data_IF_407555033669
#
_entry.id   IF_407555033669
#
_cell.length_a   1.000
_cell.length_b   1.000
_cell.length_c   1.000
_cell.angle_alpha   90.00
_cell.angle_beta   90.00
_cell.angle_gamma   90.00
#
_symmetry.space_group_name_H-M   'P 1'
#
loop_
_entity.id
_entity.type
_entity.pdbx_description
1 polymer ?
#
# COMPACT_ATOMS: atom_id res chain seq x y z
N UNK A 1 -12.67 4.44 -39.43
CA UNK A 1 -13.39 3.43 -38.61
C UNK A 1 -13.26 3.75 -36.78
N UNK A 2 -14.60 3.79 -36.62
CA UNK A 2 -14.57 3.96 -34.95
C UNK A 2 -14.40 2.46 -34.29
N UNK A 3 -13.41 2.99 -33.73
CA UNK A 3 -13.23 1.51 -32.49
C UNK A 3 -14.08 1.73 -31.63
N UNK A 4 -13.61 2.56 -30.74
CA UNK A 4 -13.87 3.08 -29.35
C UNK A 4 -15.67 2.85 -29.07
N UNK A 5 -15.96 2.15 -28.31
CA UNK A 5 -17.08 2.62 -27.83
C UNK A 5 -17.45 3.83 -27.34
N UNK A 6 -18.11 4.94 -27.61
CA UNK A 6 -18.63 6.58 -26.83
C UNK A 6 -19.73 6.53 -26.60
N UNK A 7 -20.26 5.23 -26.23
CA UNK A 7 -21.86 5.11 -25.64
C UNK A 7 -21.90 6.15 -24.66
N UNK A 8 -21.21 6.32 -23.48
CA UNK A 8 -21.30 7.05 -22.09
C UNK A 8 -19.95 7.72 -22.26
N UNK A 9 -19.94 8.58 -20.87
CA UNK A 9 -18.82 9.42 -20.58
C UNK A 9 -17.74 8.27 -19.57
N UNK A 10 -18.63 7.20 -18.86
CA UNK A 10 -17.37 6.22 -18.66
C UNK A 10 -17.04 5.50 -19.83
N UNK A 11 -17.52 4.90 -21.06
CA UNK A 11 -16.88 4.42 -21.99
C UNK A 11 -16.05 4.76 -23.02
N UNK A 12 -14.72 4.76 -22.92
CA UNK A 12 -13.68 5.68 -23.43
C UNK A 12 -12.59 4.59 -23.43
N UNK A 13 -11.40 5.50 -23.81
CA UNK A 13 -9.92 5.27 -23.07
C UNK A 13 -9.52 5.95 -22.06
N UNK A 14 -9.45 5.42 -21.11
CA UNK A 14 -9.23 5.89 -19.54
C UNK A 14 -8.72 5.28 -18.22
N UNK A 15 -8.45 5.80 -17.50
CA UNK A 15 -7.83 5.18 -16.23
C UNK A 15 -8.35 4.89 -15.15
N UNK A 16 -8.70 3.54 -14.39
CA UNK A 16 -9.29 3.54 -13.27
C UNK A 16 -8.56 2.89 -12.60
N UNK A 17 -8.01 3.34 -10.85
CA UNK A 17 -7.44 2.67 -10.02
C UNK A 17 -7.97 2.36 -8.46
N UNK A 18 -7.90 1.47 -8.26
CA UNK A 18 -7.93 1.21 -6.79
C UNK A 18 -7.42 0.76 -5.50
N UNK A 19 -7.79 1.01 -4.55
CA UNK A 19 -7.26 0.60 -3.27
C UNK A 19 -7.24 -0.71 -3.25
N UNK A 20 -6.19 -1.85 -3.20
CA UNK A 20 -6.20 -3.27 -2.79
C UNK A 20 -6.68 -3.27 -1.41
N UNK A 21 -7.18 -2.54 -0.54
CA UNK A 21 -7.18 -2.48 0.77
C UNK A 21 -8.70 -2.67 1.01
N UNK A 22 -9.33 -1.97 0.14
CA UNK A 22 -10.72 -1.74 -0.21
C UNK A 22 -11.45 -3.43 -0.68
N UNK A 23 -12.72 -3.34 -0.62
CA UNK A 23 -13.75 -3.94 -1.17
C UNK A 23 -14.61 -3.79 -2.22
N UNK A 24 -14.66 -4.12 -3.64
CA UNK A 24 -15.48 -3.46 -4.87
C UNK A 24 -16.65 -4.47 -4.93
N UNK A 25 -18.03 -4.40 -5.03
CA UNK A 25 -18.89 -5.32 -5.21
C UNK A 25 -19.43 -4.95 -6.70
N UNK A 26 -19.35 -5.07 -7.73
CA UNK A 26 -19.67 -5.54 -8.81
C UNK A 26 -20.63 -6.34 -9.36
N UNK A 27 -21.21 -6.70 -8.30
CA UNK A 27 -22.70 -7.72 -8.11
C UNK A 27 -24.13 -6.68 -8.32
N UNK A 28 -23.65 -5.26 -7.38
CA UNK A 28 -24.42 -4.68 -7.22
C UNK A 28 -23.69 -2.93 -7.13
N UNK A 29 -23.70 -2.34 -8.73
CA UNK A 29 -23.47 -1.03 -8.95
C UNK A 29 -24.42 -0.43 -8.43
N UNK A 30 -25.33 -0.14 -7.46
CA UNK A 30 -26.09 0.38 -6.52
C UNK A 30 -25.82 0.17 -5.10
N UNK A 31 -25.11 -0.38 -4.95
CA UNK A 31 -24.54 -0.79 -3.13
C UNK A 31 -23.95 0.67 -2.99
N UNK A 32 -24.58 1.75 -2.57
CA UNK A 32 -23.51 2.90 -1.75
C UNK A 32 -22.93 2.53 -0.65
N UNK A 33 -22.70 1.26 0.17
CA UNK A 33 -21.53 0.94 0.84
C UNK A 33 -20.10 0.75 0.43
N UNK A 34 -20.33 -0.28 -0.97
CA UNK A 34 -19.72 -0.80 -1.52
C UNK A 34 -18.59 -0.40 -2.17
N UNK A 35 -17.88 0.94 -2.27
CA UNK A 35 -17.08 1.30 -3.75
C UNK A 35 -16.35 2.42 -3.30
N UNK A 36 -15.01 1.57 -2.83
CA UNK A 36 -13.63 2.67 -1.79
C UNK A 36 -13.15 3.46 -2.60
N UNK A 37 -11.82 3.32 -2.94
CA UNK A 37 -11.00 4.71 -3.45
C UNK A 37 -11.11 3.90 -4.88
N UNK A 38 -12.13 4.50 -6.16
CA UNK A 38 -12.23 4.40 -7.50
C UNK A 38 -12.19 5.77 -8.54
N UNK A 39 -11.25 6.10 -8.74
CA UNK A 39 -10.68 7.36 -9.40
C UNK A 39 -11.12 6.93 -11.32
N UNK A 40 -11.81 7.82 -11.49
CA UNK A 40 -11.84 7.41 -12.99
C UNK A 40 -11.98 8.66 -13.93
N UNK A 41 -12.19 8.78 -15.30
CA UNK A 41 -12.89 10.05 -15.82
C UNK A 41 -14.04 10.37 -15.69
N UNK A 42 -15.18 9.28 -15.47
CA UNK A 42 -16.24 9.44 -15.41
C UNK A 42 -16.58 8.97 -14.00
N UNK A 43 -18.00 9.27 -13.54
CA UNK A 43 -18.65 8.49 -12.59
C UNK A 43 -20.18 7.84 -13.35
N UNK A 44 -20.51 6.95 -12.54
CA UNK A 44 -21.70 5.88 -12.58
C UNK A 44 -23.08 6.98 -12.91
N UNK A 45 -23.11 8.20 -12.89
CA UNK A 45 -24.02 9.10 -13.04
C UNK A 45 -23.92 9.44 -14.47
N UNK A 46 -22.68 9.07 -14.88
CA UNK A 46 -22.19 10.21 -16.11
C UNK A 46 -22.10 11.74 -16.32
N UNK A 47 -21.73 11.84 -14.79
CA UNK A 47 -21.28 13.35 -14.48
C UNK A 47 -19.38 12.73 -15.27
N UNK A 48 -18.94 13.60 -16.41
CA UNK A 48 -17.34 13.70 -16.57
C UNK A 48 -16.51 14.78 -16.51
N UNK A 49 -15.51 14.18 -15.85
CA UNK A 49 -14.49 15.62 -15.46
C UNK A 49 -13.95 16.17 -16.40
N UNK A 50 -13.41 17.74 -16.37
CA UNK A 50 -13.14 18.47 -16.90
C UNK A 50 -11.33 19.03 -17.21
N UNK A 51 -11.09 18.93 -18.37
CA UNK A 51 -10.04 19.61 -18.33
C UNK A 51 -9.94 20.91 -17.62
N UNK A 52 -8.03 20.34 -16.74
CA UNK A 52 -7.81 21.95 -15.91
C UNK A 52 -7.14 22.53 -17.24
N UNK A 53 -6.30 21.54 -17.89
CA UNK A 53 -5.50 22.66 -19.14
C UNK A 53 -5.17 21.18 -20.01
N UNK A 54 -5.03 22.04 -21.45
CA UNK A 54 -4.99 21.46 -22.21
C UNK A 54 -4.42 22.10 -23.61
N UNK A 55 -3.52 21.84 -24.52
CA UNK A 55 -2.94 22.44 -25.89
C UNK A 55 -2.83 21.67 -27.02
N UNK A 56 -2.60 21.64 -28.22
CA UNK A 56 -1.93 21.35 -29.26
C UNK A 56 -1.26 22.01 -29.47
N UNK A 57 0.18 21.09 -29.70
CA UNK A 57 1.43 21.49 -30.07
C UNK A 57 2.26 20.51 -31.34
N UNK A 58 2.05 20.94 -32.87
CA UNK A 58 2.19 19.71 -33.73
C UNK A 58 1.50 18.84 -33.67
N UNK A 59 2.01 17.57 -33.71
CA UNK A 59 1.12 16.16 -33.40
C UNK A 59 1.02 15.82 -32.33
N UNK A 60 1.20 16.70 -31.11
CA UNK A 60 0.37 16.21 -29.50
C UNK A 60 -0.39 17.12 -29.28
N UNK A 61 -1.23 16.56 -28.77
CA UNK A 61 -2.80 16.92 -27.70
C UNK A 61 -1.89 16.78 -26.01
N UNK A 62 -1.90 17.61 -25.61
CA UNK A 62 -1.65 17.51 -24.50
C UNK A 62 -3.57 17.71 -23.39
N UNK A 63 -3.61 16.78 -22.21
CA UNK A 63 -4.47 17.49 -21.65
C UNK A 63 -4.37 16.93 -19.70
N UNK A 64 -4.86 17.59 -19.03
CA UNK A 64 -4.99 17.71 -17.66
C UNK A 64 -6.02 17.29 -16.97
N UNK A 65 -6.44 16.67 -16.44
CA UNK A 65 -7.74 16.47 -15.52
C UNK A 65 -7.28 15.65 -13.93
N UNK A 66 -8.81 16.27 -13.64
CA UNK A 66 -8.88 15.63 -12.38
C UNK A 66 -10.08 14.76 -12.43
N UNK A 67 -9.28 13.28 -12.24
CA UNK A 67 -10.62 11.98 -11.76
C UNK A 67 -11.47 12.50 -10.88
N UNK A 68 -12.64 11.65 -10.93
CA UNK A 68 -13.87 11.98 -10.33
C UNK A 68 -13.59 10.24 -9.14
N UNK A 69 -14.17 10.24 -8.24
CA UNK A 69 -14.60 9.01 -7.52
C UNK A 69 -16.00 8.39 -8.37
N UNK A 70 -15.46 7.19 -9.21
CA UNK A 70 -16.66 6.73 -10.07
C UNK A 70 -17.83 6.07 -9.38
N UNK A 71 -18.08 6.16 -7.94
CA UNK A 71 -19.10 5.98 -6.79
C UNK A 71 -19.00 7.14 -5.57
N UNK A 72 -19.82 8.40 -6.12
CA UNK A 72 -19.82 9.85 -5.51
C UNK A 72 -21.07 9.35 -3.88
N UNK A 73 -21.92 8.27 -4.28
CA UNK A 73 -22.87 8.35 -2.88
C UNK A 73 -22.54 8.11 -1.48
N UNK A 74 -21.77 7.74 -1.13
CA UNK A 74 -21.47 8.46 0.03
C UNK A 74 -19.82 9.17 0.55
N UNK A 75 -19.80 10.05 -0.57
CA UNK A 75 -18.78 10.87 -0.31
C UNK A 75 -18.83 12.18 -0.75
N UNK A 76 -20.69 12.61 -0.92
CA UNK A 76 -21.28 13.67 -0.77
C UNK A 76 -21.90 13.92 -2.04
N UNK A 77 -21.68 13.34 -3.19
CA UNK A 77 -22.35 13.74 -4.46
C UNK A 77 -23.38 12.39 -4.34
N UNK A 78 -23.39 12.27 -5.90
CA UNK A 78 -24.81 11.30 -6.84
C UNK A 78 -25.06 11.71 -7.74
N UNK A 79 -26.20 11.41 -7.84
CA UNK A 79 -27.06 11.96 -9.37
C UNK A 79 -27.09 13.39 -9.48
N UNK A 80 -27.07 14.04 -9.07
CA UNK A 80 -27.48 15.92 -8.91
C UNK A 80 -25.40 16.17 -8.88
N UNK A 81 -24.97 15.37 -8.64
CA UNK A 81 -23.58 15.78 -9.05
C UNK A 81 -22.23 15.24 -8.71
N UNK A 82 -20.55 15.19 -9.36
CA UNK A 82 -19.48 14.25 -9.16
C UNK A 82 -19.14 14.54 -7.76
N UNK A 83 -18.33 14.18 -7.17
CA UNK A 83 -17.04 13.90 -6.58
C UNK A 83 -15.70 14.23 -7.01
N UNK A 84 -14.87 15.28 -7.16
CA UNK A 84 -13.65 14.93 -7.71
C UNK A 84 -13.31 13.89 -6.71
N UNK A 85 -11.72 12.99 -6.77
CA UNK A 85 -10.65 12.60 -6.85
C UNK A 85 -9.45 13.23 -6.21
N UNK A 86 -8.81 12.65 -5.75
CA UNK A 86 -7.13 13.13 -5.24
C UNK A 86 -6.18 12.83 -6.64
N UNK A 87 -6.53 12.03 -7.51
CA UNK A 87 -5.98 11.78 -8.58
C UNK A 87 -6.18 12.65 -9.61
N UNK A 88 -4.56 13.22 -10.31
CA UNK A 88 -4.78 14.31 -11.56
C UNK A 88 -4.18 13.11 -12.26
N UNK A 89 -5.00 13.38 -13.59
CA UNK A 89 -4.29 12.58 -14.85
C UNK A 89 -3.93 13.35 -16.40
N UNK A 90 -2.57 13.28 -16.72
CA UNK A 90 -2.04 14.01 -17.67
C UNK A 90 -1.78 12.81 -18.77
N UNK A 91 -2.25 13.58 -19.80
CA UNK A 91 -2.21 12.54 -21.17
C UNK A 91 -1.40 13.52 -22.35
N UNK A 92 -0.33 13.14 -22.81
CA UNK A 92 0.09 13.60 -24.01
C UNK A 92 -0.09 12.42 -25.24
N UNK A 93 -1.20 12.72 -26.01
CA UNK A 93 -1.39 11.87 -27.04
C UNK A 93 -0.66 12.18 -28.45
N UNK A 94 0.32 11.51 -29.02
CA UNK A 94 0.87 11.84 -30.32
C UNK A 94 0.38 11.15 -30.90
N UNK A 95 0.30 11.24 -32.27
CA UNK A 95 0.73 10.42 -33.47
C UNK A 95 1.81 10.13 -34.03
N UNK A 96 2.07 9.52 -34.33
CA UNK A 96 3.96 9.06 -34.53
C UNK A 96 3.87 9.19 -36.32
N UNK A 97 4.78 10.12 -36.16
CA UNK A 97 4.96 10.26 -38.20
C UNK A 97 5.62 9.39 -39.08
N UNK A 98 6.22 8.37 -38.20
CA UNK A 98 7.24 7.45 -38.67
C UNK A 98 5.75 6.19 -39.01
N UNK A 99 4.80 6.02 -38.12
CA UNK A 99 3.76 5.07 -38.40
C UNK A 99 2.13 5.87 -38.08
N UNK A 100 1.43 5.82 -39.28
CA UNK A 100 0.53 6.84 -39.17
C UNK A 100 -0.58 6.19 -38.61
N UNK A 101 -0.84 4.58 -38.17
CA UNK A 101 -1.98 3.99 -37.70
C UNK A 101 -1.47 3.97 -35.70
N UNK A 102 0.12 5.04 -35.28
CA UNK A 102 0.08 4.61 -34.16
C UNK A 102 -0.17 5.59 -33.11
N UNK A 103 -0.81 6.12 -32.51
CA UNK A 103 -0.99 6.81 -31.37
C UNK A 103 -0.23 6.42 -30.25
N UNK A 104 0.56 6.84 -29.78
CA UNK A 104 1.75 6.73 -28.49
C UNK A 104 0.79 7.85 -27.72
N UNK A 105 0.10 7.57 -26.06
CA UNK A 105 -0.02 7.99 -25.38
C UNK A 105 0.95 7.76 -24.03
N UNK A 106 1.30 9.28 -23.47
CA UNK A 106 2.24 8.83 -22.41
C UNK A 106 0.96 9.48 -21.77
N UNK A 107 1.48 9.05 -20.36
CA UNK A 107 0.61 9.71 -18.95
C UNK A 107 1.56 9.91 -17.74
N UNK A 108 0.88 10.67 -16.79
CA UNK A 108 1.32 11.10 -15.74
C UNK A 108 0.06 11.00 -15.06
N UNK A 109 0.47 10.28 -13.75
CA UNK A 109 -1.10 9.77 -12.57
C UNK A 109 -0.29 10.42 -11.47
N UNK A 110 -0.85 11.65 -11.02
CA UNK A 110 -0.70 12.13 -9.68
C UNK A 110 -1.33 11.92 -8.69
N UNK A 111 -1.00 11.57 -7.71
CA UNK A 111 -2.16 11.23 -6.52
C UNK A 111 -1.73 12.20 -5.44
N UNK A 112 -2.43 13.52 -5.00
CA UNK A 112 -2.30 14.55 -4.72
C UNK A 112 -3.32 14.66 -3.06
N UNK A 113 -3.48 13.62 -2.67
CA UNK A 113 -4.11 13.92 -1.42
C UNK A 113 -2.70 13.33 -0.32
N UNK A 114 -3.68 13.18 0.97
CA UNK A 114 -2.61 12.55 2.15
C UNK A 114 -3.04 11.49 2.45
N UNK A 115 -3.76 10.75 2.04
CA UNK A 115 -4.14 9.13 2.04
C UNK A 115 -3.07 8.33 1.54
N UNK A 116 -2.98 7.18 1.65
CA UNK A 116 -2.61 5.89 1.31
C UNK A 116 -3.51 4.89 0.54
N UNK A 117 -3.08 4.18 -0.56
CA UNK A 117 -3.83 3.39 -1.29
C UNK A 117 -2.89 1.81 -1.28
N UNK A 118 -3.22 0.78 -0.58
CA UNK A 118 -2.60 -0.06 -1.08
C UNK A 118 -2.31 -0.49 -2.30
N UNK A 119 -1.89 -1.22 -2.89
CA UNK A 119 -1.57 -2.06 -4.49
C UNK A 119 -2.73 -2.75 -4.95
N UNK A 120 -3.12 -2.01 -5.98
CA UNK A 120 -4.02 -2.38 -6.99
C UNK A 120 -3.35 -2.94 -8.34
N UNK A 121 -4.19 -3.87 -9.23
CA UNK A 121 -4.39 -4.09 -10.34
C UNK A 121 -5.32 -3.13 -10.91
N UNK A 122 -4.75 -1.84 -11.16
CA UNK A 122 -4.89 -0.83 -12.16
C UNK A 122 -5.37 -0.69 -13.43
N UNK A 123 -6.72 -0.46 -14.00
CA UNK A 123 -7.20 -0.17 -15.10
C UNK A 123 -6.45 0.72 -16.09
N UNK A 124 -4.87 0.59 -16.40
CA UNK A 124 -4.33 1.55 -16.54
C UNK A 124 -3.74 1.45 -18.15
N UNK A 125 -3.71 2.02 -19.00
CA UNK A 125 -5.84 2.64 -19.51
C UNK A 125 -6.51 1.54 -19.66
N UNK A 126 -8.07 1.15 -19.05
CA UNK A 126 -8.67 0.44 -19.68
C UNK A 126 -9.24 1.14 -20.85
N UNK A 127 -9.70 0.27 -21.99
CA UNK A 127 -10.31 0.58 -23.21
C UNK A 127 -11.77 0.11 -23.68
N UNK A 128 -12.64 0.51 -23.52
CA UNK A 128 -13.93 0.19 -24.39
C UNK A 128 -13.68 -0.13 -25.48
N UNK A 129 -14.06 -1.44 -26.70
CA UNK A 129 -13.54 -0.91 -28.12
C UNK A 129 -15.54 -1.51 -28.24
N UNK A 130 -15.36 -1.04 -30.12
CA UNK A 130 -16.90 -1.50 -30.36
C UNK A 130 -16.99 -3.33 -30.59
N UNK A 131 -18.39 -3.73 -30.48
CA UNK A 131 -18.25 -5.38 -30.42
C UNK A 131 -18.16 -5.88 -31.58
N UNK A 132 -17.69 -5.48 -32.58
CA UNK A 132 -17.64 -6.14 -34.00
C UNK A 132 -16.17 -6.62 -33.60
N UNK A 133 -15.62 -6.54 -32.55
CA UNK A 133 -13.58 -6.65 -32.62
C UNK A 133 -13.78 -7.84 -31.59
N UNK A 134 -14.23 -8.90 -31.91
CA UNK A 134 -14.31 -9.82 -31.04
C UNK A 134 -13.35 -11.16 -30.82
N UNK A 135 -12.37 -10.99 -31.98
CA UNK A 135 -11.43 -11.65 -31.93
C UNK A 135 -10.15 -11.01 -31.10
N UNK A 136 -9.40 -11.82 -30.39
CA UNK A 136 -8.36 -12.06 -29.20
C UNK A 136 -7.30 -12.24 -30.38
N UNK A 137 -6.08 -11.51 -29.95
CA UNK A 137 -5.01 -11.96 -30.63
C UNK A 137 -3.86 -11.30 -29.74
N UNK A 138 -3.10 -12.15 -29.22
CA UNK A 138 -1.95 -11.86 -28.44
C UNK A 138 -0.48 -12.87 -28.35
N UNK A 139 0.68 -12.50 -28.44
CA UNK A 139 1.75 -13.79 -28.12
C UNK A 139 1.31 -14.40 -26.20
N UNK A 140 1.21 -15.27 -25.91
CA UNK A 140 1.41 -15.99 -24.79
C UNK A 140 2.30 -17.00 -24.63
N UNK A 141 3.08 -17.79 -25.24
CA UNK A 141 4.65 -18.39 -25.57
C UNK A 141 5.84 -17.91 -24.60
N UNK A 142 5.97 -18.71 -24.23
CA UNK A 142 7.66 -18.23 -22.81
C UNK A 142 8.61 -17.89 -23.75
N UNK A 143 8.71 -17.54 -24.64
CA UNK A 143 10.26 -17.39 -25.74
C UNK A 143 9.65 -15.99 -26.67
N UNK A 144 9.77 -14.67 -26.30
CA UNK A 144 9.16 -13.51 -26.91
C UNK A 144 9.87 -13.28 -28.20
N UNK A 145 9.07 -12.20 -29.13
CA UNK A 145 10.13 -11.89 -29.68
C UNK A 145 11.25 -13.25 -30.50
N UNK A 146 10.20 -14.41 -30.94
CA UNK A 146 11.21 -15.03 -31.77
C UNK A 146 10.51 -15.15 -33.21
N UNK A 147 9.39 -14.90 -33.15
CA UNK A 147 8.31 -14.55 -34.54
C UNK A 147 7.00 -15.76 -34.60
N UNK A 148 7.22 -16.58 -33.32
CA UNK A 148 6.31 -17.59 -33.16
C UNK A 148 4.76 -17.19 -33.28
N UNK A 149 3.85 -18.02 -33.51
CA UNK A 149 2.59 -18.16 -33.83
C UNK A 149 2.03 -17.27 -32.56
N UNK A 150 1.39 -16.20 -32.92
CA UNK A 150 0.04 -15.97 -31.53
C UNK A 150 -0.66 -16.86 -31.01
N UNK A 151 -0.91 -17.00 -29.63
CA UNK A 151 -2.29 -16.90 -29.15
C UNK A 151 -3.61 -16.71 -29.89
N UNK A 152 -4.50 -17.13 -30.53
CA UNK A 152 -5.80 -16.50 -31.23
C UNK A 152 -6.96 -17.10 -29.81
N UNK A 153 -8.02 -16.31 -29.76
CA UNK A 153 -8.94 -16.30 -29.22
C UNK A 153 -10.06 -15.89 -30.08
N UNK A 154 -11.11 -16.75 -30.36
CA UNK A 154 -12.09 -16.61 -31.55
C UNK A 154 -13.24 -15.40 -31.71
N UNK A 155 -13.51 -15.80 -30.09
CA UNK A 155 -14.74 -14.70 -29.56
C UNK A 155 -14.27 -14.71 -27.80
N UNK A 156 -14.50 -13.36 -27.91
CA UNK A 156 -14.70 -12.72 -26.44
C UNK A 156 -15.67 -13.43 -25.17
N UNK A 157 -14.99 -14.40 -24.08
CA UNK A 157 -16.08 -14.27 -23.56
C UNK A 157 -16.98 -12.86 -22.46
N UNK A 158 -17.81 -13.24 -22.30
CA UNK A 158 -18.53 -12.42 -21.36
C UNK A 158 -18.29 -12.02 -19.95
N UNK A 159 -17.33 -12.66 -19.16
CA UNK A 159 -16.65 -12.89 -18.46
C UNK A 159 -15.50 -11.94 -18.36
N UNK A 160 -14.56 -11.32 -17.54
CA UNK A 160 -13.32 -11.26 -17.52
C UNK A 160 -12.10 -12.46 -17.52
N UNK A 161 -11.43 -12.01 -18.05
CA UNK A 161 -10.46 -12.98 -18.25
C UNK A 161 -9.28 -12.74 -18.61
N UNK A 162 -8.10 -13.49 -18.10
CA UNK A 162 -6.57 -12.80 -18.27
C UNK A 162 -5.69 -13.31 -18.99
N UNK A 163 -4.76 -12.89 -20.21
CA UNK A 163 -4.56 -13.04 -21.19
C UNK A 163 -2.88 -12.80 -20.52
N UNK A 164 -1.77 -13.93 -20.73
CA UNK A 164 -0.47 -13.56 -20.49
C UNK A 164 0.04 -13.11 -22.14
N UNK A 165 0.16 -11.59 -22.07
CA UNK A 165 1.04 -11.55 -22.92
C UNK A 165 2.05 -10.97 -23.38
N UNK A 166 2.96 -11.65 -23.22
CA UNK A 166 4.58 -11.73 -23.12
C UNK A 166 5.11 -10.96 -23.77
N UNK A 167 4.62 -10.63 -24.88
CA UNK A 167 5.64 -9.35 -25.37
C UNK A 167 4.58 -7.94 -25.28
N UNK A 168 4.13 -7.36 -24.46
CA UNK A 168 3.08 -6.53 -23.99
C UNK A 168 2.34 -5.96 -24.62
N UNK A 169 1.19 -6.52 -25.89
CA UNK A 169 0.49 -6.63 -26.67
C UNK A 169 -0.94 -7.35 -26.72
N UNK A 170 -1.64 -6.62 -26.94
CA UNK A 170 -3.15 -7.54 -27.48
C UNK A 170 -3.77 -6.66 -28.50
N UNK A 171 -4.34 -7.57 -29.15
CA UNK A 171 -5.29 -7.23 -30.19
C UNK A 171 -6.93 -7.44 -30.41
N UNK A 172 -7.83 -6.85 -30.31
CA UNK A 172 -9.27 -6.89 -30.52
C UNK A 172 -9.39 -6.84 -32.03
N UNK A 173 -9.31 -7.78 -32.67
CA UNK A 173 -9.70 -7.68 -34.56
C UNK A 173 -11.46 -8.40 -34.79
N UNK A 174 -11.72 -8.08 -36.17
CA UNK A 174 -12.74 -8.48 -36.89
C UNK A 174 -12.49 -9.78 -38.02
N UNK A 175 -13.45 -10.37 -38.18
CA UNK A 175 -13.17 -10.96 -39.71
C UNK A 175 -11.59 -11.21 -40.62
N UNK A 176 -11.87 -9.94 -40.75
CA UNK A 176 -10.56 -9.56 -41.79
C UNK A 176 -9.02 -9.09 -40.74
N UNK A 177 -9.09 -9.34 -39.77
CA UNK A 177 -7.72 -9.22 -39.07
C UNK A 177 -7.68 -7.64 -38.41
N UNK A 178 -8.65 -6.74 -39.24
CA UNK A 178 -8.31 -5.34 -38.90
C UNK A 178 -9.15 -4.58 -37.15
N UNK A 179 -8.39 -4.16 -36.58
CA UNK A 179 -9.12 -3.20 -35.13
C UNK A 179 -8.23 -2.65 -34.64
N UNK A 180 -8.32 -3.12 -33.21
CA UNK A 180 -7.21 -1.80 -32.45
C UNK A 180 -6.26 -3.30 -31.19
N UNK A 181 -4.94 -2.86 -31.58
CA UNK A 181 -3.69 -3.16 -30.89
C UNK A 181 -3.22 -2.44 -30.11
N UNK A 182 -3.41 -2.80 -28.91
CA UNK A 182 -2.60 -2.21 -27.76
C UNK A 182 -1.45 -2.76 -26.98
N UNK A 183 -0.56 -1.78 -26.59
CA UNK A 183 0.31 -2.21 -26.35
C UNK A 183 1.24 -1.70 -24.98
N UNK A 184 1.44 -2.18 -24.08
CA UNK A 184 2.45 -1.41 -22.94
C UNK A 184 3.53 -2.04 -22.45
N UNK A 185 4.25 -1.72 -22.55
CA UNK A 185 5.70 -2.05 -22.70
C UNK A 185 6.00 -2.38 -21.14
N UNK A 186 5.56 -1.61 -20.24
CA UNK A 186 5.81 -0.95 -18.79
C UNK A 186 4.83 -1.59 -18.07
N UNK A 187 3.78 -2.53 -18.52
CA UNK A 187 3.02 -2.81 -17.64
C UNK A 187 3.07 -4.37 -17.34
N UNK A 188 2.80 -4.69 -16.49
CA UNK A 188 3.05 -6.31 -16.05
C UNK A 188 1.95 -7.31 -17.55
N UNK A 189 2.59 -8.27 -17.89
CA UNK A 189 2.19 -8.74 -19.20
C UNK A 189 0.67 -9.54 -18.69
N UNK A 190 -0.06 -8.76 -17.94
CA UNK A 190 -1.52 -9.61 -17.95
C UNK A 190 -2.01 -8.66 -18.42
N UNK A 191 -2.99 -8.87 -19.40
CA UNK A 191 -4.29 -8.12 -20.06
C UNK A 191 -5.55 -8.30 -19.56
N UNK A 192 -6.55 -8.33 -19.42
CA UNK A 192 -8.24 -8.44 -19.35
C UNK A 192 -8.54 -8.42 -20.32
N UNK A 193 -9.21 -8.78 -20.83
CA UNK A 193 -10.42 -8.78 -21.50
C UNK A 193 -11.75 -9.51 -21.63
N UNK A 194 -12.80 -8.67 -21.97
CA UNK A 194 -14.43 -8.82 -21.54
C UNK A 194 -15.32 -8.71 -22.56
N UNK A 195 -15.96 -9.01 -22.83
CA UNK A 195 -17.81 -8.38 -23.66
C UNK A 195 -18.63 -8.25 -22.82
N UNK A 196 -18.73 -7.98 -21.65
CA UNK A 196 -19.15 -7.35 -20.12
C UNK A 196 -20.80 -7.33 -20.58
N UNK A 197 -21.24 -7.11 -22.24
CA UNK A 197 -22.69 -6.38 -22.19
C UNK A 197 -23.31 -7.34 -23.33
N UNK A 198 -22.86 -8.50 -23.65
CA UNK A 198 -23.51 -9.22 -24.74
C UNK A 198 -24.69 -9.34 -25.54
N UNK A 199 -25.92 -8.65 -24.41
CA UNK A 199 -27.25 -9.04 -24.53
C UNK A 199 -28.02 -7.61 -24.53
N UNK A 200 -27.55 -6.71 -24.64
CA UNK A 200 -27.80 -5.29 -24.40
C UNK A 200 -28.49 -4.87 -26.12
N UNK A 201 -29.10 -3.58 -26.39
CA UNK A 201 -29.43 -2.70 -27.71
C UNK A 201 -28.06 -2.59 -28.32
N UNK A 202 -27.93 -2.17 -29.68
CA UNK A 202 -26.62 -2.20 -29.96
C UNK A 202 -25.43 -1.32 -29.72
N UNK A 203 -26.32 -0.42 -28.78
CA UNK A 203 -25.27 0.95 -28.76
C UNK A 203 -24.84 0.50 -27.68
N UNK A 204 -25.14 -0.29 -26.16
CA UNK A 204 -24.81 -0.70 -25.30
C UNK A 204 -23.61 -1.45 -25.53
N UNK A 205 -23.49 -2.30 -26.48
CA UNK A 205 -22.82 -3.88 -26.78
C UNK A 205 -21.35 -3.45 -27.00
N UNK A 206 -20.31 -3.55 -25.96
CA UNK A 206 -18.88 -3.49 -26.00
C UNK A 206 -17.94 -4.43 -25.55
N UNK A 207 -17.14 -4.68 -26.12
CA UNK A 207 -15.99 -5.23 -25.64
C UNK A 207 -14.75 -4.43 -24.73
N UNK A 208 -13.81 -4.81 -23.77
CA UNK A 208 -13.16 -4.38 -23.15
C UNK A 208 -11.66 -4.94 -23.19
N UNK A 209 -10.92 -4.00 -22.76
CA UNK A 209 -9.32 -4.35 -22.70
C UNK A 209 -9.01 -3.77 -21.54
N UNK A 210 -8.30 -4.30 -20.75
CA UNK A 210 -7.61 -3.69 -19.00
C UNK A 210 -6.16 -4.23 -19.35
N UNK A 211 -4.89 -3.84 -19.56
CA UNK A 211 -3.47 -4.03 -19.48
C UNK A 211 -3.49 -3.10 -17.62
N UNK A 212 -2.92 -4.36 -16.83
CA UNK A 212 -2.95 -4.42 -15.60
C UNK A 212 -1.66 -3.84 -15.45
N UNK A 213 -1.75 -2.34 -14.85
CA UNK A 213 -0.47 -2.10 -14.06
C UNK A 213 -0.42 -1.77 -12.82
N UNK A 214 0.28 -2.72 -11.56
CA UNK A 214 0.13 -3.02 -10.44
C UNK A 214 1.14 -2.13 -9.73
N UNK A 215 0.23 -1.19 -8.92
CA UNK A 215 0.47 0.30 -7.84
C UNK A 215 0.14 0.17 -6.85
N UNK A 216 0.64 0.62 -6.13
CA UNK A 216 0.01 1.71 -4.98
C UNK A 216 0.15 2.71 -4.72
N UNK A 217 -0.56 3.89 -4.20
CA UNK A 217 -0.77 5.14 -4.31
C UNK A 217 -0.57 6.27 -2.61
N UNK A 218 0.99 6.21 -2.95
CA UNK A 218 1.22 7.12 -1.30
C UNK A 218 0.97 8.33 -1.80
N UNK A 219 1.06 9.30 -0.53
CA UNK A 219 0.73 10.91 -0.41
C UNK A 219 1.89 11.33 -1.86
N UNK A 220 1.33 12.11 -2.71
CA UNK A 220 2.13 12.84 -3.78
C UNK A 220 2.84 11.79 -4.65
N UNK A 221 2.97 10.36 -4.89
CA UNK A 221 3.22 9.78 -5.45
C UNK A 221 3.04 10.36 -7.50
N UNK A 222 3.96 10.56 -8.03
CA UNK A 222 3.73 10.65 -9.24
C UNK A 222 4.39 9.46 -10.58
N UNK A 223 3.16 8.74 -11.16
CA UNK A 223 3.80 7.73 -11.72
C UNK A 223 3.70 7.64 -13.34
N UNK A 224 4.53 7.24 -14.03
CA UNK A 224 4.77 7.85 -15.47
C UNK A 224 4.92 6.59 -16.34
N UNK A 225 4.26 6.74 -17.40
CA UNK A 225 4.00 4.93 -18.51
C UNK A 225 3.81 6.14 -19.75
N UNK A 226 4.17 5.06 -20.92
CA UNK A 226 3.69 5.08 -22.33
C UNK A 226 3.12 3.50 -23.05
N UNK A 227 2.22 4.02 -23.39
CA UNK A 227 1.25 3.10 -24.08
C UNK A 227 1.11 3.06 -25.56
N UNK A 228 0.49 2.13 -26.43
CA UNK A 228 0.37 2.86 -27.71
C UNK A 228 -0.45 2.01 -28.55
N UNK A 229 -1.70 2.72 -28.80
CA UNK A 229 -2.50 2.48 -29.41
C UNK A 229 -2.65 2.68 -31.03
N UNK A 230 -2.22 1.10 -32.18
CA UNK A 230 -2.74 0.48 -33.21
C UNK A 230 -3.25 0.25 -33.90
N UNK A 231 -3.84 1.12 -34.86
CA UNK A 231 -5.01 1.47 -35.68
C UNK A 231 -5.25 0.60 -37.17
N UNK A 232 -4.72 -1.15 -37.44
CA UNK A 232 -4.52 -1.71 -38.58
C UNK A 232 -5.13 -3.46 -38.16
N UNK A 233 -4.47 -3.83 -39.12
CA UNK A 233 -3.89 -5.17 -39.06
C UNK A 233 -3.56 -6.14 -37.41
N UNK A 234 -3.61 -6.71 -37.05
CA UNK A 234 -2.43 -7.20 -35.78
C UNK A 234 -1.04 -7.85 -36.53
N UNK A 235 -1.45 -8.31 -37.82
CA UNK A 235 -0.28 -8.98 -38.13
C UNK A 235 0.67 -7.39 -38.25
N UNK A 236 0.33 -6.62 -38.78
CA UNK A 236 1.68 -5.52 -38.89
C UNK A 236 1.77 -4.56 -38.03
N UNK A 237 0.67 -4.25 -36.72
CA UNK A 237 0.81 -3.90 -35.51
C UNK A 237 2.15 -4.67 -34.88
N UNK A 238 1.91 -5.95 -34.90
CA UNK A 238 3.00 -6.61 -34.25
C UNK A 238 4.81 -6.25 -34.75
N UNK A 239 4.76 -6.24 -36.15
CA UNK A 239 5.66 -5.55 -37.11
C UNK A 239 6.14 -4.17 -36.26
N UNK A 240 5.31 -3.26 -36.09
CA UNK A 240 5.57 -1.74 -35.68
C UNK A 240 5.89 -1.76 -34.90
N UNK A 241 5.45 -2.72 -33.59
CA UNK A 241 5.80 -3.27 -32.18
C UNK A 241 6.80 -3.38 -31.73
N UNK A 242 7.46 -4.54 -32.63
CA UNK A 242 8.98 -5.26 -32.81
C UNK A 242 9.75 -4.18 -33.38
N UNK A 243 9.25 -3.02 -34.46
CA UNK A 243 10.29 -2.17 -34.34
C UNK A 243 10.28 -0.75 -33.32
N UNK A 244 8.99 -0.44 -32.60
CA UNK A 244 9.19 0.41 -32.01
C UNK A 244 9.51 0.29 -30.32
N UNK A 245 9.77 -1.52 -30.06
CA UNK A 245 10.54 -1.49 -28.67
C UNK A 245 11.99 -1.38 -29.00
N UNK A 246 12.54 -1.31 -29.95
CA UNK A 246 14.52 -0.90 -30.42
C UNK A 246 14.52 0.85 -29.91
N UNK A 247 13.32 1.25 -29.71
CA UNK A 247 13.07 2.63 -29.90
C UNK A 247 12.96 3.22 -28.47
N UNK A 248 11.73 2.23 -27.24
CA UNK A 248 11.78 2.52 -25.65
C UNK A 248 13.11 3.08 -24.87
N UNK A 249 13.32 3.86 -24.07
CA UNK A 249 14.07 4.45 -23.46
C UNK A 249 15.24 2.62 -23.12
N UNK A 250 16.52 2.90 -23.37
CA UNK A 250 17.05 1.55 -22.74
C UNK A 250 16.69 1.48 -21.28
N UNK A 251 16.64 0.13 -20.68
CA UNK A 251 16.59 -0.15 -18.97
C UNK A 251 14.83 -0.05 -18.79
N UNK A 252 14.84 -1.27 -17.88
CA UNK A 252 13.24 -1.13 -17.24
C UNK A 252 12.91 -0.18 -16.37
N UNK A 253 12.38 0.67 -16.65
CA UNK A 253 10.92 2.02 -15.94
C UNK A 253 9.76 1.26 -15.10
N UNK A 254 9.76 0.16 -15.13
CA UNK A 254 8.34 -0.10 -14.70
C UNK A 254 9.33 -0.07 -12.87
N UNK A 255 8.35 0.10 -12.23
CA UNK A 255 8.72 0.67 -10.93
C UNK A 255 8.40 -0.98 -10.20
N UNK A 256 9.25 -1.57 -9.29
CA UNK A 256 9.00 -2.54 -8.21
C UNK A 256 7.51 -2.65 -7.56
N UNK A 257 6.90 -4.01 -7.17
CA UNK A 257 5.73 -3.70 -6.47
C UNK A 257 5.28 -4.69 -5.69
N UNK A 258 4.56 -4.36 -4.74
CA UNK A 258 4.45 -5.12 -3.53
C UNK A 258 3.38 -4.92 -2.34
N UNK A 259 3.30 -6.47 -1.05
CA UNK A 259 2.87 -5.71 -0.12
C UNK A 259 3.15 -6.10 1.05
N UNK A 260 2.86 -5.33 1.93
CA UNK A 260 3.25 -5.46 3.60
C UNK A 260 2.15 -6.78 4.15
N UNK A 261 2.16 -7.45 4.68
CA UNK A 261 1.49 -8.87 5.03
C UNK A 261 1.71 -8.07 6.83
N UNK A 262 2.71 -7.92 7.42
CA UNK A 262 3.06 -8.02 8.60
C UNK A 262 3.74 -6.38 8.75
N UNK A 263 3.86 -5.85 10.02
CA UNK A 263 2.39 -5.99 10.85
C UNK A 263 1.19 -5.13 10.46
N UNK A 264 0.02 -5.59 11.09
CA UNK A 264 -1.58 -5.28 10.47
C UNK A 264 -1.72 -3.85 10.74
N UNK A 265 -2.01 -3.19 9.81
CA UNK A 265 -2.31 -1.38 10.02
C UNK A 265 -2.83 -1.30 11.19
N UNK A 266 -2.39 -0.21 11.89
CA UNK A 266 -3.05 -0.22 12.96
C UNK A 266 -2.97 -0.56 14.40
N UNK A 267 -2.24 -1.91 14.26
CA UNK A 267 -1.75 -2.53 15.28
C UNK A 267 -0.68 -2.54 16.34
N UNK A 268 -1.27 -2.80 17.52
CA UNK A 268 -0.36 -2.60 18.98
C UNK A 268 0.98 -3.57 18.75
N UNK A 269 2.14 -3.29 18.82
CA UNK A 269 3.53 -4.21 18.59
C UNK A 269 3.86 -4.43 19.80
N UNK A 270 4.74 -5.62 19.76
CA UNK A 270 5.12 -5.99 21.11
C UNK A 270 6.93 -5.52 21.02
N UNK A 271 7.52 -6.44 21.95
CA UNK A 271 8.58 -6.09 21.82
C UNK A 271 9.97 -5.82 20.68
N UNK A 272 9.37 -7.38 19.73
CA UNK A 272 9.89 -7.47 18.36
C UNK A 272 8.62 -7.14 17.29
N UNK A 273 9.10 -6.58 16.41
CA UNK A 273 8.10 -6.77 15.37
C UNK A 273 8.97 -7.11 14.17
N UNK A 274 7.94 -8.14 13.38
CA UNK A 274 8.22 -8.89 12.09
C UNK A 274 7.63 -7.82 11.03
N UNK A 275 8.44 -7.40 9.93
CA UNK A 275 8.31 -6.71 8.97
C UNK A 275 8.41 -7.66 7.83
N UNK A 276 6.70 -8.21 7.35
CA UNK A 276 7.08 -9.23 6.54
C UNK A 276 5.90 -9.06 5.29
N UNK A 277 6.21 -9.41 3.66
CA UNK A 277 5.64 -9.61 3.14
C UNK A 277 6.06 -9.46 1.43
N UNK A 278 6.07 -9.77 0.58
CA UNK A 278 6.36 -10.09 -1.01
C UNK A 278 6.81 -8.73 -1.65
N UNK A 279 7.68 -8.64 -2.63
CA UNK A 279 8.41 -8.05 -3.71
C UNK A 279 8.39 -8.46 -4.71
N UNK A 280 8.17 -8.13 -6.11
CA UNK A 280 7.68 -8.12 -7.45
C UNK A 280 8.65 -7.04 -8.15
N UNK A 281 9.25 -7.82 -9.13
CA UNK A 281 9.45 -6.82 -10.51
C UNK A 281 9.43 -7.33 -12.00
N UNK A 282 9.25 -6.65 -12.78
CA UNK A 282 9.89 -7.53 -14.54
C UNK A 282 10.87 -7.99 -14.64
N UNK A 283 12.22 -7.31 -13.66
CA UNK A 283 13.67 -7.33 -13.98
C UNK A 283 14.33 -7.78 -12.80
N UNK A 284 13.31 -8.43 -11.85
CA UNK A 284 13.48 -9.06 -10.40
C UNK A 284 14.33 -8.30 -9.54
N UNK A 285 13.50 -7.93 -8.23
CA UNK A 285 14.02 -6.74 -7.21
C UNK A 285 15.03 -7.22 -6.55
N UNK A 286 15.78 -6.40 -6.84
CA UNK A 286 17.07 -6.31 -5.96
C UNK A 286 17.52 -6.05 -4.72
N UNK A 287 17.28 -5.45 -3.95
CA UNK A 287 16.41 -5.30 -2.38
C UNK A 287 15.61 -4.51 -2.04
N UNK A 288 15.06 -4.83 -0.43
CA UNK A 288 14.09 -4.53 0.12
C UNK A 288 14.82 -3.78 1.69
N UNK A 289 13.86 -2.79 2.16
CA UNK A 289 15.16 -1.77 3.05
C UNK A 289 13.38 -1.38 3.92
N UNK A 290 13.95 -1.33 5.19
CA UNK A 290 12.88 -1.14 5.74
C UNK A 290 13.23 0.15 7.05
N UNK A 291 12.08 0.82 7.08
CA UNK A 291 12.08 2.08 7.74
C UNK A 291 10.98 2.43 8.80
N UNK A 292 12.21 3.11 9.97
CA UNK A 292 10.95 3.52 10.96
C UNK A 292 10.78 4.80 11.49
N UNK A 293 10.10 5.46 10.80
CA UNK A 293 9.95 7.15 11.02
C UNK A 293 10.59 7.46 10.19
N UNK A 294 10.85 7.24 9.10
CA UNK A 294 12.16 8.34 7.83
C UNK A 294 13.33 7.27 8.12
N UNK A 295 13.91 6.85 9.64
CA UNK A 295 15.59 6.23 9.96
C UNK A 295 15.52 4.97 9.11
N UNK A 296 16.36 4.70 8.31
CA UNK A 296 16.62 3.22 7.42
C UNK A 296 17.20 2.45 9.44
N UNK A 297 16.35 1.22 9.35
CA UNK A 297 16.59 0.27 10.08
C UNK A 297 17.83 -0.64 9.55
N UNK A 298 17.42 -1.06 8.49
CA UNK A 298 18.37 -1.93 7.65
C UNK A 298 17.52 -2.71 6.18
N UNK A 299 17.95 -3.95 5.70
CA UNK A 299 17.61 -4.56 4.23
C UNK A 299 17.20 -5.91 4.93
N UNK A 300 16.14 -6.01 4.36
CA UNK A 300 15.73 -7.29 5.02
C UNK A 300 15.98 -8.05 4.40
N UNK A 301 16.07 -9.40 4.22
CA UNK A 301 16.03 -11.11 3.74
C UNK A 301 15.27 -10.89 2.77
N UNK A 302 15.44 -10.87 1.39
CA UNK A 302 14.84 -11.17 0.27
C UNK A 302 14.98 -12.31 -0.43
N UNK A 303 14.05 -13.16 -0.94
CA UNK A 303 14.07 -14.07 -1.47
C UNK A 303 13.61 -15.13 -0.90
N UNK A 304 12.76 -15.26 0.19
CA UNK A 304 11.61 -16.06 0.72
C UNK A 304 10.93 -16.76 -0.01
N UNK A 305 10.40 -18.31 -0.30
CA UNK A 305 9.65 -18.67 -1.30
C UNK A 305 8.04 -18.13 -0.80
N UNK A 306 7.05 -18.09 -1.60
CA UNK A 306 5.86 -17.17 -1.91
C UNK A 306 5.21 -18.10 -2.96
N UNK A 307 4.69 -19.14 -2.80
CA UNK A 307 4.15 -20.09 -3.85
C UNK A 307 2.87 -19.38 -3.99
N UNK A 308 2.09 -18.68 -3.13
CA UNK A 308 0.55 -18.16 -3.44
C UNK A 308 0.74 -16.94 -3.87
N UNK A 309 2.15 -15.79 -3.76
CA UNK A 309 2.61 -14.68 -4.73
C UNK A 309 2.82 -15.24 -6.25
N UNK A 310 3.60 -16.46 -6.60
CA UNK A 310 3.69 -16.97 -7.43
C UNK A 310 2.77 -17.52 -8.68
N UNK A 311 1.94 -18.07 -7.92
CA UNK A 311 0.51 -18.10 -8.70
C UNK A 311 -0.05 -17.22 -9.20
N UNK A 312 -0.32 -16.08 -8.19
CA UNK A 312 -1.25 -14.82 -8.64
C UNK A 312 -0.19 -13.98 -10.03
N UNK A 313 1.11 -14.16 -10.30
CA UNK A 313 2.45 -13.28 -10.57
C UNK A 313 2.55 -14.45 -11.48
N UNK A 314 2.20 -15.48 -12.35
CA UNK A 314 2.87 -16.31 -13.08
C UNK A 314 4.50 -15.46 -14.47
N UNK A 315 4.70 -16.25 -13.97
CA UNK A 315 6.06 -15.58 -15.34
C UNK A 315 6.83 -14.82 -14.35
N UNK A 316 6.96 -14.31 -13.67
CA UNK A 316 8.55 -13.30 -13.38
C UNK A 316 9.69 -14.04 -12.92
N UNK A 317 10.90 -13.10 -12.93
CA UNK A 317 11.99 -13.62 -12.92
C UNK A 317 12.05 -13.29 -11.19
N UNK A 318 12.74 -14.48 -10.84
CA UNK A 318 12.48 -15.17 -8.97
C UNK A 318 11.56 -15.55 -8.60
N UNK A 319 10.63 -16.12 -9.29
CA UNK A 319 9.77 -17.08 -9.05
C UNK A 319 10.32 -18.38 -8.24
N UNK A 320 9.60 -19.01 -7.26
CA UNK A 320 8.81 -18.85 -6.26
C UNK A 320 8.92 -17.92 -5.07
N UNK A 321 10.51 -16.86 -4.89
CA UNK A 321 11.03 -16.42 -4.09
C UNK A 321 10.86 -15.14 -3.77
N UNK A 322 9.64 -14.82 -3.57
CA UNK A 322 9.23 -13.27 -3.64
C UNK A 322 9.14 -13.01 -2.32
N UNK A 323 9.56 -13.29 -1.26
CA UNK A 323 8.78 -13.06 0.04
C UNK A 323 10.26 -11.96 0.59
N UNK A 324 10.12 -11.18 1.69
CA UNK A 324 10.87 -10.76 2.37
C UNK A 324 10.22 -10.83 3.58
N UNK A 325 11.65 -10.45 4.57
CA UNK A 325 11.50 -10.53 6.36
C UNK A 325 12.34 -10.01 7.18
N UNK A 326 11.91 -8.99 7.94
CA UNK A 326 13.10 -8.36 8.02
C UNK A 326 12.52 -8.09 10.09
N UNK A 327 13.06 -7.75 11.05
CA UNK A 327 12.80 -8.57 12.33
C UNK A 327 13.47 -7.10 13.34
N UNK A 328 13.06 -6.01 14.10
CA UNK A 328 13.72 -5.27 14.84
C UNK A 328 12.93 -5.39 16.35
N UNK A 329 13.82 -4.87 17.64
CA UNK A 329 13.16 -4.62 18.63
C UNK A 329 12.88 -3.11 19.10
N UNK A 330 11.72 -3.16 19.60
CA UNK A 330 11.16 -2.16 20.02
C UNK A 330 11.88 -1.56 21.13
N UNK A 331 13.00 -1.76 22.24
CA UNK A 331 13.07 -1.55 23.43
C UNK A 331 13.99 -0.37 23.23
N UNK A 332 14.01 0.27 22.31
CA UNK A 332 14.81 1.12 21.86
C UNK A 332 13.86 2.96 21.62
N UNK A 333 13.03 3.00 21.07
CA UNK A 333 12.04 3.54 20.52
C UNK A 333 11.03 3.97 21.32
N UNK A 334 10.51 4.93 21.28
CA UNK A 334 9.49 5.57 22.04
C UNK A 334 8.07 4.61 22.00
N UNK A 335 7.42 4.38 23.18
CA UNK A 335 6.55 3.77 22.95
C UNK A 335 5.13 5.07 22.03
N UNK A 336 4.10 4.12 21.69
CA UNK A 336 2.32 4.74 21.14
C UNK A 336 3.05 4.65 19.77
N UNK A 337 2.20 5.91 19.05
CA UNK A 337 2.35 5.79 17.04
C UNK A 337 3.70 5.81 16.28
N UNK A 338 3.75 4.97 15.41
CA UNK A 338 5.06 5.07 14.62
C UNK A 338 4.86 4.40 13.40
N UNK A 339 5.91 4.97 12.56
CA UNK A 339 5.44 4.56 10.89
C UNK A 339 6.64 3.68 10.38
N UNK A 340 6.38 2.60 9.62
CA UNK A 340 6.86 1.40 9.14
C UNK A 340 7.10 2.17 7.80
N UNK A 341 8.07 2.03 6.90
CA UNK A 341 7.93 2.47 5.53
C UNK A 341 9.02 1.36 4.81
N UNK A 342 8.69 0.51 3.50
CA UNK A 342 9.17 -0.25 3.07
C UNK A 342 10.00 0.11 1.31
N UNK A 343 11.06 -0.06 1.45
CA UNK A 343 11.62 0.68 0.00
C UNK A 343 11.86 -0.88 -0.61
N UNK A 344 11.00 -0.70 -2.00
CA UNK A 344 11.83 -1.73 -2.88
C UNK A 344 12.88 -1.10 -4.15
N UNK A 345 13.89 -2.03 -4.67
CA UNK A 345 14.44 -1.75 -5.15
C UNK A 345 14.96 -2.53 -6.12
N UNK A 346 14.70 -2.85 -7.72
CA UNK A 346 14.96 -3.52 -8.49
C UNK A 346 16.10 -3.90 -9.12
N UNK A 347 16.68 -4.30 -9.95
CA UNK A 347 17.53 -4.59 -11.00
C UNK A 347 18.28 -3.44 -11.87
N UNK A 348 17.12 -2.80 -12.21
CA UNK A 348 17.50 -1.59 -12.75
C UNK A 348 18.04 -0.46 -12.00
N UNK A 349 17.42 -0.33 -10.70
CA UNK A 349 17.76 0.47 -10.00
C UNK A 349 16.51 1.13 -9.41
N UNK A 350 15.16 0.85 -9.99
CA UNK A 350 13.79 1.72 -9.92
C UNK A 350 13.27 1.21 -8.74
N UNK A 351 13.06 2.44 -7.69
CA UNK A 351 12.65 2.61 -6.84
C UNK A 351 10.90 2.68 -6.31
N UNK A 352 10.05 1.89 -5.62
CA UNK A 352 8.76 2.36 -4.84
C UNK A 352 9.40 2.35 -3.57
N UNK A 353 8.28 3.18 -2.69
CA UNK A 353 8.38 2.75 -1.31
C UNK A 353 6.63 2.33 -1.42
N UNK A 354 6.52 1.20 -0.44
CA UNK A 354 5.18 0.62 -0.30
C UNK A 354 4.65 1.38 0.68
N UNK A 355 3.01 1.36 1.10
CA UNK A 355 2.06 2.31 1.87
C UNK A 355 2.98 2.54 3.19
N UNK A 356 2.28 3.44 3.99
CA UNK A 356 3.14 3.83 5.41
C UNK A 356 2.34 2.54 6.05
N UNK A 357 3.09 1.83 6.50
CA UNK A 357 2.31 0.79 7.55
C UNK A 357 2.34 1.70 8.90
N UNK A 358 1.52 2.37 9.90
CA UNK A 358 0.99 2.66 10.63
C UNK A 358 0.77 2.01 12.20
N UNK A 359 1.96 1.65 13.23
CA UNK A 359 1.40 1.06 14.26
C UNK A 359 1.44 1.62 15.40
N UNK A 360 1.60 1.08 16.66
CA UNK A 360 1.44 1.39 17.94
C UNK A 360 2.67 0.78 19.15
N UNK A 361 3.87 1.08 19.34
CA UNK A 361 4.36 0.50 19.99
C UNK A 361 3.76 0.34 21.65
N UNK A 362 3.33 -0.88 21.67
CA UNK A 362 2.39 -1.74 23.28
C UNK A 362 3.62 -1.22 24.56
N UNK A 363 2.53 -1.23 25.49
CA UNK A 363 2.92 -0.22 26.90
C UNK A 363 3.25 -1.91 27.63
N UNK A 364 4.26 -1.79 28.06
CA UNK A 364 5.00 -2.75 29.60
C UNK A 364 4.76 -2.62 30.07
N UNK A 365 3.86 -3.66 31.39
CA UNK A 365 3.57 -2.64 32.64
C UNK A 365 4.57 -2.20 33.21
N UNK A 366 4.96 -1.39 34.47
CA UNK A 366 5.69 -1.18 35.18
C UNK A 366 5.89 -1.89 36.55
N UNK A 367 6.92 -2.15 37.03
CA UNK A 367 6.87 -2.98 38.17
C UNK A 367 8.36 -2.90 39.27
N UNK A 368 8.37 -3.22 40.18
CA UNK A 368 8.82 -3.03 41.14
C UNK A 368 8.70 -3.73 42.72
N UNK A 369 9.61 -3.41 43.48
CA UNK A 369 9.40 -4.48 45.31
C UNK A 369 9.29 -3.12 46.32
N UNK A 370 8.53 -3.30 47.27
CA UNK A 370 8.82 -2.62 48.28
C UNK A 370 9.47 -3.49 49.40
N UNK A 371 10.50 -2.97 49.26
CA UNK A 371 11.73 -3.91 50.52
C UNK A 371 12.04 -3.37 51.60
N UNK A 372 11.41 -2.47 52.11
CA UNK A 372 11.08 -1.83 53.53
C UNK A 372 9.89 -1.04 54.00
N UNK A 373 9.13 -1.31 54.58
CA UNK A 373 8.13 -0.24 55.66
C UNK A 373 8.19 -0.36 56.48
N UNK A 374 8.81 0.39 57.79
CA UNK A 374 9.49 0.80 59.11
C UNK A 374 8.62 1.79 59.41
N UNK A 375 9.08 2.04 60.94
CA UNK A 375 8.78 3.66 61.30
C UNK A 375 9.85 4.70 60.95
N UNK A 376 11.20 4.00 60.50
CA UNK A 376 11.85 4.77 60.10
C UNK A 376 11.85 5.40 58.48
N UNK A 377 11.44 4.37 57.19
CA UNK A 377 11.72 4.38 56.33
C UNK A 377 10.54 3.75 55.30
N UNK A 378 10.52 3.96 54.27
CA UNK A 378 9.72 3.22 52.95
C UNK A 378 10.57 3.27 52.10
N UNK A 379 10.85 2.08 51.38
CA UNK A 379 12.25 2.21 50.85
C UNK A 379 11.61 0.95 49.63
N UNK A 380 12.20 0.92 48.57
CA UNK A 380 12.35 -0.53 47.29
C UNK A 380 13.00 -0.15 45.96
N UNK A 381 12.74 -0.17 44.77
CA UNK A 381 12.50 -0.02 43.59
C UNK A 381 11.64 -0.18 42.87
N UNK A 382 11.32 0.99 41.81
CA UNK A 382 10.50 0.55 40.50
C UNK A 382 11.22 1.05 39.21
N UNK A 383 10.37 0.14 38.27
CA UNK A 383 10.84 0.19 37.02
C UNK A 383 9.76 0.17 35.98
N UNK A 384 9.57 1.19 34.71
CA UNK A 384 9.10 1.38 33.57
C UNK A 384 9.73 1.22 32.54
N UNK A 385 9.18 -0.11 32.13
CA UNK A 385 10.18 -0.50 30.56
C UNK A 385 9.95 0.36 29.86
N UNK A 386 9.21 1.30 29.49
CA UNK A 386 8.59 2.55 28.67
C UNK A 386 8.97 3.59 28.90
N UNK A 387 9.98 3.88 30.51
CA UNK A 387 10.87 4.65 30.54
C UNK A 387 12.24 4.65 30.00
N UNK A 388 12.32 3.53 29.67
CA UNK A 388 13.90 3.17 29.74
C UNK A 388 14.84 3.26 31.21
N UNK A 389 15.99 4.32 31.02
CA UNK A 389 16.88 4.65 31.89
C UNK A 389 15.73 5.91 33.11
N UNK A 390 14.86 6.55 32.57
CA UNK A 390 14.17 7.50 32.75
C UNK A 390 13.52 7.28 34.35
N UNK A 391 13.69 8.01 35.49
CA UNK A 391 12.70 7.39 36.61
C UNK A 391 11.55 7.08 36.57
N UNK A 392 10.73 6.69 36.89
CA UNK A 392 9.40 6.35 37.35
C UNK A 392 8.76 7.09 38.74
N UNK A 393 7.66 7.31 38.16
CA UNK A 393 6.74 7.87 39.57
C UNK A 393 6.28 6.87 40.74
N UNK A 394 6.67 6.87 41.80
CA UNK A 394 5.75 5.96 42.75
C UNK A 394 4.85 7.01 43.77
N UNK A 395 3.86 6.27 44.23
CA UNK A 395 3.08 6.86 45.24
C UNK A 395 3.28 5.99 46.69
N UNK A 396 3.08 6.37 47.22
CA UNK A 396 3.02 5.92 49.10
C UNK A 396 1.97 6.44 49.22
N UNK A 397 0.74 5.41 49.98
CA UNK A 397 -0.26 5.32 50.51
C UNK A 397 -0.01 4.83 51.97
N UNK A 398 -0.79 5.23 52.62
CA UNK A 398 -1.08 5.43 54.11
C UNK A 398 -2.33 5.14 54.38
N UNK A 399 -2.86 3.92 55.12
CA UNK A 399 -4.24 4.06 55.23
C UNK A 399 -5.24 4.39 54.28
N UNK A 400 -5.38 4.47 53.49
CA UNK A 400 -6.08 4.61 52.33
C UNK A 400 -5.87 5.94 51.60
N UNK A 401 -4.58 6.46 52.43
CA UNK A 401 -4.44 8.28 51.97
C UNK A 401 -2.92 8.05 51.10
N UNK A 402 -2.95 8.76 49.78
CA UNK A 402 -1.71 9.02 49.16
C UNK A 402 -1.18 10.00 50.23
N UNK A 403 0.07 9.86 50.65
CA UNK A 403 1.03 10.67 51.71
C UNK A 403 2.21 11.27 51.10
N UNK A 404 2.56 10.80 49.93
CA UNK A 404 3.52 11.29 49.06
C UNK A 404 4.09 10.32 47.40
N UNK A 405 4.35 11.41 46.70
CA UNK A 405 4.34 10.87 44.95
C UNK A 405 6.00 11.59 44.99
N UNK A 406 7.00 10.40 44.96
CA UNK A 406 8.32 10.24 45.07
C UNK A 406 8.80 9.78 43.56
N UNK A 407 10.23 9.90 43.17
CA UNK A 407 10.75 9.47 41.80
C UNK A 407 11.50 7.91 42.26
N UNK A 408 11.82 7.06 41.13
CA UNK A 408 12.50 6.55 41.68
C UNK A 408 13.65 6.29 40.71
N UNK A 409 14.84 7.29 41.06
CA UNK A 409 16.08 7.52 40.74
C UNK A 409 17.02 6.97 41.41
N UNK A 410 17.50 6.22 42.58
CA UNK A 410 18.26 6.26 43.09
C UNK A 410 19.22 5.49 43.09
N UNK A 411 20.21 5.18 42.95
CA UNK A 411 21.04 4.28 42.69
C UNK A 411 20.85 2.50 43.36
N UNK A 412 20.76 1.84 42.25
CA UNK A 412 20.67 0.53 43.01
C UNK A 412 21.34 -0.77 42.03
N UNK A 413 22.79 -0.57 42.61
CA UNK A 413 23.76 -1.71 41.74
C UNK A 413 23.12 -3.17 41.56
N UNK A 414 22.90 -3.59 42.56
CA UNK A 414 22.47 -5.08 42.56
C UNK A 414 21.09 -5.47 41.75
N UNK A 415 20.65 -4.07 40.75
CA UNK A 415 19.48 -4.54 40.00
C UNK A 415 20.14 -4.87 38.15
N UNK A 416 22.06 -4.56 38.69
CA UNK A 416 22.29 -4.16 37.23
C UNK A 416 22.69 -5.60 36.45
N UNK A 417 22.01 -7.22 36.77
CA UNK A 417 22.32 -8.21 36.65
C UNK A 417 20.75 -8.84 36.20
N UNK A 418 19.99 -7.80 36.33
CA UNK A 418 17.91 -8.11 35.83
C UNK A 418 17.90 -8.01 34.60
N UNK A 419 17.41 -8.83 33.74
CA UNK A 419 17.79 -8.81 31.93
C UNK A 419 16.35 -8.08 31.36
N UNK A 420 15.64 -7.37 32.38
CA UNK A 420 14.06 -6.48 32.40
C UNK A 420 14.54 -5.32 32.46
N UNK A 421 15.24 -5.08 33.74
CA UNK A 421 15.60 -3.73 33.77
C UNK A 421 16.58 -3.11 32.91
N UNK A 422 16.40 -1.56 32.44
CA UNK A 422 17.54 -1.17 32.05
C UNK A 422 18.48 0.07 32.93
N UNK A 423 19.51 -0.12 33.22
CA UNK A 423 20.67 0.52 34.24
C UNK A 423 19.92 0.44 35.50
N UNK A 424 20.61 1.11 36.52
CA UNK A 424 20.57 0.90 37.61
C UNK A 424 20.13 2.13 38.88
N UNK A 425 19.56 3.48 37.97
CA UNK A 425 18.84 4.20 39.16
C UNK A 425 17.47 4.37 39.35
N UNK A 426 17.05 3.06 39.77
CA UNK A 426 15.41 2.82 39.93
C UNK A 426 15.42 2.69 41.51
N UNK A 427 16.18 2.98 42.23
CA UNK A 427 15.44 2.72 43.76
C UNK A 427 15.00 4.24 44.25
N UNK A 428 14.14 3.97 44.97
CA UNK A 428 13.32 4.73 46.18
C UNK A 428 13.71 4.61 47.68
N UNK A 429 13.29 6.01 48.55
CA UNK A 429 13.53 6.10 49.53
C UNK A 429 12.65 7.24 50.32
N UNK A 430 11.57 6.77 50.97
CA UNK A 430 10.79 7.98 51.60
C UNK A 430 11.18 7.49 53.16
N UNK A 431 11.38 8.73 54.23
CA UNK A 431 11.53 8.88 55.29
C UNK A 431 10.10 9.24 56.09
N UNK A 432 9.73 7.69 56.83
CA UNK A 432 8.66 7.30 57.42
C UNK A 432 7.80 8.79 57.81
N UNK A 433 6.41 9.21 57.34
CA UNK A 433 6.21 10.57 58.19
C UNK A 433 5.71 10.26 59.81
N UNK A 434 5.62 11.04 60.66
CA UNK A 434 4.54 10.81 61.99
C UNK A 434 3.66 10.33 62.01
N UNK A 435 3.36 9.17 62.67
CA UNK A 435 2.22 8.26 62.61
C UNK A 435 1.84 8.34 64.03
N UNK A 436 0.22 8.33 63.71
CA UNK A 436 -0.40 7.98 64.92
C UNK A 436 0.25 6.97 65.90
N UNK A 437 0.36 6.57 67.76
CA UNK A 437 0.26 6.11 67.90
C UNK A 437 -0.51 4.57 67.20
N UNK A 438 -0.49 3.27 67.38
CA UNK A 438 -1.08 2.60 66.21
C UNK A 438 -0.46 1.45 65.18
N UNK A 439 -1.23 0.62 64.45
CA UNK A 439 -0.59 0.00 63.20
C UNK A 439 -1.15 0.71 62.13
N UNK A 440 -0.23 0.84 61.05
CA UNK A 440 -0.76 1.59 59.94
C UNK A 440 -0.50 0.69 58.80
N UNK A 441 -1.05 0.52 57.43
CA UNK A 441 -0.99 -0.09 56.23
C UNK A 441 -0.36 0.77 55.44
N UNK A 442 0.78 0.16 54.70
CA UNK A 442 1.33 1.07 53.60
C UNK A 442 1.26 0.02 52.24
N UNK A 443 0.42 1.04 51.35
CA UNK A 443 0.59 0.38 49.90
C UNK A 443 1.72 1.20 49.22
N UNK A 444 2.11 1.01 48.23
CA UNK A 444 2.84 1.26 47.39
C UNK A 444 2.35 1.11 45.87
N UNK A 445 2.71 1.93 44.97
CA UNK A 445 2.19 1.74 43.43
C UNK A 445 3.00 2.78 43.01
N UNK A 446 3.51 1.99 42.04
CA UNK A 446 4.31 2.45 40.45
C UNK A 446 3.70 3.15 39.80
N UNK A 447 3.60 4.65 39.38
CA UNK A 447 2.61 5.29 37.89
C UNK A 447 2.91 4.37 36.67
N UNK A 448 2.47 3.74 35.77
CA UNK A 448 2.49 3.05 34.60
C UNK A 448 2.39 4.27 33.54
N UNK A 449 3.55 4.69 32.37
CA UNK A 449 3.70 5.29 31.38
C UNK A 449 3.38 4.19 30.30
N UNK A 450 2.32 5.16 29.68
CA UNK A 450 1.56 6.74 29.67
C UNK A 450 0.36 6.45 29.89
N UNK A 451 -0.07 4.97 30.48
CA UNK A 451 -1.63 4.55 30.88
C UNK A 451 -1.92 5.56 32.11
N UNK A 452 -0.94 5.72 32.67
CA UNK A 452 -1.33 6.86 34.44
C UNK A 452 -1.41 5.67 35.12
N UNK A 453 -1.47 4.21 35.01
CA UNK A 453 -2.39 2.97 35.97
C UNK A 453 -1.24 3.30 36.82
N UNK A 454 -1.72 2.70 38.05
CA UNK A 454 -1.43 2.41 39.31
C UNK A 454 -1.09 1.38 39.96
N UNK A 455 0.18 0.54 39.46
CA UNK A 455 0.95 -0.80 39.53
C UNK A 455 1.31 -1.17 40.63
N UNK A 456 0.41 -1.89 42.03
CA UNK A 456 0.85 -2.29 42.93
C UNK A 456 2.04 -2.73 42.80
N UNK A 457 3.68 -2.44 43.64
CA UNK A 457 4.49 -3.21 43.98
C UNK A 457 4.71 -4.48 44.67
N UNK A 458 5.11 -5.06 44.29
CA UNK A 458 5.66 -6.58 44.82
C UNK A 458 5.88 -6.21 46.01
N UNK A 459 5.37 -7.28 47.13
CA UNK A 459 5.73 -7.07 48.51
C UNK A 459 4.84 -6.13 49.19
N UNK A 460 4.12 -5.05 48.43
CA UNK A 460 2.86 -4.14 48.60
C UNK A 460 1.93 -5.28 49.20
N UNK A 461 0.48 -4.61 50.45
CA UNK A 461 1.19 -3.83 51.58
C UNK A 461 1.77 -4.25 52.73
N UNK A 462 2.59 -3.43 52.86
CA UNK A 462 3.59 -3.82 54.72
C UNK A 462 2.63 -3.12 56.00
N UNK A 463 2.93 -3.47 57.29
CA UNK A 463 2.57 -2.79 58.40
C UNK A 463 3.64 -2.25 58.53
N UNK A 464 3.52 -0.70 59.22
CA UNK A 464 3.79 0.15 60.31
C UNK A 464 3.30 0.16 61.93
N UNK A 465 4.13 -0.41 62.88
CA UNK A 465 3.92 -0.16 64.05
C UNK A 465 4.89 1.53 64.58
N UNK A 466 3.56 2.31 64.81
CA UNK A 466 4.30 3.81 65.60
C UNK A 466 4.19 3.34 67.08
N UNK A 467 4.40 3.74 68.08
CA UNK A 467 4.82 3.34 69.15
C UNK A 467 4.63 4.66 70.38
#
# INVERSE_FOLDING_TARGET
MNLINNHDGGRLAGISVYDGADTYNNANINDPINWGWNPTPSDKYNHTNRPLEYSLQGDTFYVKARNLHWNPDNKGGGRIGPIASDLIVEMWLTFLPSYPTVLQVRFRATHDGEDAHEMGGQEFPFTYVNRGFDRVVTYSGSQPWTGAAPTVVPNLPTSSVFFSANEGWISLVNAADKGLTFFAPYHYPLIVASAPDATAPHEDDTNYIVPLLFQSYSPGISYKTTVYYIVDRWQGAREIIQELRHTLPAGDIALPFGMLDEPQAGATVGQVVAVVGWALDNVAVDRVEVFLDGNLLGTAQYGLGRPDVANAYPGLPGSPNFGFAFQFATEQYTRGPHEIRVRLTDRAGNTQMLPPRRVSFGNAPAFGTLDVADAKEIAGWAHDPDLGEDPVQVIINIDGKDVATIVADQNRPDLAGDPRIRGTRHGFTLTTPSLAKGSHTVHTYVIDVPTGSRIELSGSPKTVVSN
#
